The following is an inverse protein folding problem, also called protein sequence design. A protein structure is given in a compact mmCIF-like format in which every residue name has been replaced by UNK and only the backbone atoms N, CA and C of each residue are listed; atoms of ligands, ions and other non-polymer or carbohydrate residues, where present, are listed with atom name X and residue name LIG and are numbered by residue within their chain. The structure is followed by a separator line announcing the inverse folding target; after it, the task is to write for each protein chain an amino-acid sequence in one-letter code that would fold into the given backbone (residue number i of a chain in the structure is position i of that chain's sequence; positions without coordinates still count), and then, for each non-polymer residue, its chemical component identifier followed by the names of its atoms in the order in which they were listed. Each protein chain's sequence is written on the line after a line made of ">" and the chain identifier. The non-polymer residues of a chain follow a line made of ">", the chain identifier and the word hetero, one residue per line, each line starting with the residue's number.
data_IF_605994832265
#
_entry.id   IF_605994832265
#
_cell.length_a   1.000
_cell.length_b   1.000
_cell.length_c   1.000
_cell.angle_alpha   90.00
_cell.angle_beta   90.00
_cell.angle_gamma   90.00
#
_symmetry.space_group_name_H-M   'P 1'
#
loop_
_entity.id
_entity.type
_entity.pdbx_description
1 polymer ?
#
# COMPACT_ATOMS: atom_id res chain seq x y z
N UNK A 1 8.08 -59.15 -24.66
CA UNK A 1 8.72 -59.39 -22.70
C UNK A 1 9.31 -57.63 -22.50
N UNK A 2 8.72 -57.50 -21.84
CA UNK A 2 8.16 -56.98 -20.44
C UNK A 2 9.46 -56.34 -19.64
N UNK A 3 9.43 -55.16 -19.01
CA UNK A 3 10.08 -54.93 -17.46
C UNK A 3 11.79 -54.37 -17.71
N UNK A 4 11.89 -53.27 -17.20
CA UNK A 4 11.97 -52.52 -16.37
C UNK A 4 12.36 -52.53 -14.73
N UNK A 5 13.23 -51.41 -14.78
CA UNK A 5 13.80 -50.30 -13.50
C UNK A 5 14.27 -51.26 -12.60
N UNK A 6 15.22 -50.59 -11.83
CA UNK A 6 15.41 -50.33 -10.20
C UNK A 6 16.77 -49.19 -10.42
N UNK A 7 16.64 -47.94 -10.00
CA UNK A 7 16.54 -47.88 -8.53
C UNK A 7 17.52 -48.38 -7.73
N UNK A 8 18.88 -47.94 -7.69
CA UNK A 8 19.96 -47.32 -6.30
C UNK A 8 19.10 -46.64 -5.12
N UNK A 9 19.39 -47.18 -4.18
CA UNK A 9 18.87 -46.77 -2.76
C UNK A 9 19.95 -46.95 -1.93
N UNK A 10 21.03 -45.90 -2.10
CA UNK A 10 21.57 -46.19 -1.16
C UNK A 10 21.57 -45.15 0.33
N UNK A 11 21.25 -45.96 1.24
CA UNK A 11 20.59 -45.19 2.46
C UNK A 11 22.64 -45.14 3.51
N UNK A 12 22.46 -43.74 3.90
CA UNK A 12 23.28 -43.31 5.31
C UNK A 12 22.78 -42.37 6.14
N UNK A 13 22.37 -43.07 7.22
CA UNK A 13 22.11 -42.52 8.50
C UNK A 13 22.87 -41.80 9.31
N UNK A 14 23.06 -41.40 9.60
CA UNK A 14 24.37 -41.15 10.90
C UNK A 14 23.73 -40.41 11.77
N UNK A 15 23.52 -41.65 12.82
CA UNK A 15 23.04 -40.90 14.04
C UNK A 15 24.12 -40.65 15.09
N UNK A 16 23.82 -39.34 15.84
CA UNK A 16 24.64 -39.49 17.11
C UNK A 16 24.05 -37.91 17.84
N UNK A 17 23.14 -38.01 18.51
CA UNK A 17 22.99 -38.45 20.09
C UNK A 17 23.99 -37.68 20.87
N UNK A 18 22.95 -36.52 21.43
CA UNK A 18 23.14 -36.29 23.01
C UNK A 18 24.35 -36.05 23.57
N UNK A 19 24.58 -34.62 24.09
CA UNK A 19 24.66 -33.98 25.62
C UNK A 19 24.39 -32.87 25.89
N UNK A 20 23.31 -32.27 26.47
CA UNK A 20 22.97 -32.25 27.93
C UNK A 20 23.30 -31.17 28.70
N UNK A 21 22.42 -29.86 28.90
CA UNK A 21 22.30 -29.33 30.06
C UNK A 21 23.49 -27.95 30.34
N UNK A 22 23.67 -27.08 30.02
CA UNK A 22 23.53 -25.87 31.18
C UNK A 22 22.26 -25.10 31.35
N UNK A 23 22.14 -25.32 32.89
CA UNK A 23 21.30 -24.50 33.53
C UNK A 23 21.96 -23.47 34.32
N UNK A 24 21.45 -22.13 34.11
CA UNK A 24 22.22 -20.98 35.51
C UNK A 24 20.81 -19.87 34.73
N UNK A 25 19.32 -19.30 35.29
CA UNK A 25 19.52 -19.39 36.52
C UNK A 25 20.46 -18.21 37.09
N UNK A 26 19.74 -17.11 36.95
CA UNK A 26 20.12 -15.86 37.61
C UNK A 26 18.35 -15.22 37.98
N UNK A 27 18.30 -15.23 39.32
CA UNK A 27 17.40 -15.18 40.05
C UNK A 27 17.59 -13.47 40.45
N UNK A 28 16.25 -12.66 40.32
CA UNK A 28 15.70 -11.67 41.58
C UNK A 28 16.51 -10.63 41.78
N UNK A 29 15.84 -9.44 41.30
CA UNK A 29 15.48 -8.22 42.84
C UNK A 29 14.53 -7.26 41.74
N UNK A 30 13.58 -7.88 41.87
CA UNK A 30 12.61 -7.46 43.47
C UNK A 30 12.52 -6.16 43.59
N UNK A 31 11.32 -5.53 43.83
CA UNK A 31 10.75 -3.98 44.27
C UNK A 31 10.66 -3.31 43.08
N UNK A 32 9.49 -3.23 43.09
CA UNK A 32 8.03 -2.73 43.90
C UNK A 32 7.35 -1.55 43.84
N UNK A 33 6.58 -1.20 43.13
CA UNK A 33 5.53 -0.42 43.51
C UNK A 33 4.42 -0.31 42.54
N UNK A 34 2.98 -0.75 42.80
CA UNK A 34 1.99 0.07 42.38
C UNK A 34 1.62 1.12 43.11
N UNK A 35 1.17 2.29 42.39
CA UNK A 35 0.19 3.53 42.62
C UNK A 35 -0.86 3.48 41.86
N UNK A 36 -2.29 3.03 42.38
CA UNK A 36 -3.44 3.87 41.91
C UNK A 36 -3.56 4.94 42.36
N UNK A 37 -3.61 6.14 41.72
CA UNK A 37 -3.84 7.39 41.91
C UNK A 37 -5.54 7.25 41.52
N UNK A 38 -6.03 6.78 42.92
CA UNK A 38 -7.75 7.05 43.05
C UNK A 38 -7.64 8.37 44.30
N UNK A 39 -8.12 9.26 44.07
CA UNK A 39 -8.82 11.20 44.50
C UNK A 39 -7.75 11.84 43.91
N UNK A 40 -8.09 13.17 43.74
CA UNK A 40 -9.66 13.84 44.36
C UNK A 40 -9.47 15.11 43.47
N UNK A 41 -10.68 14.99 43.41
CA UNK A 41 -11.67 15.92 43.02
C UNK A 41 -13.30 15.91 42.47
N UNK A 42 -13.98 16.38 43.85
CA UNK A 42 -15.29 15.98 43.36
C UNK A 42 -15.91 17.50 42.61
N UNK A 43 -15.99 17.64 41.55
CA UNK A 43 -16.76 18.79 41.02
C UNK A 43 -17.86 18.39 40.76
N UNK A 44 -18.81 18.57 41.53
CA UNK A 44 -20.77 18.66 41.55
C UNK A 44 -20.83 18.60 39.97
N UNK A 45 -21.72 18.44 39.56
CA UNK A 45 -22.50 18.95 38.33
C UNK A 45 -23.70 19.73 38.64
N UNK A 46 -22.94 21.18 38.34
CA UNK A 46 -24.30 22.35 38.88
C UNK A 46 -24.93 22.12 37.34
N UNK A 47 -25.61 21.52 37.39
CA UNK A 47 -27.09 21.35 36.61
C UNK A 47 -27.48 22.93 36.72
N UNK A 48 -26.84 23.69 35.58
CA UNK A 48 -27.25 25.03 35.11
C UNK A 48 -28.38 24.39 33.67
N UNK A 49 -29.30 24.71 34.23
CA UNK A 49 -30.95 24.55 33.82
C UNK A 49 -31.02 26.31 32.68
N UNK A 50 -30.51 25.70 31.93
CA UNK A 50 -30.72 27.01 30.42
C UNK A 50 -30.30 25.92 29.24
N UNK A 51 -31.64 25.80 29.06
CA UNK A 51 -32.27 25.41 27.73
C UNK A 51 -31.97 26.48 26.92
N UNK A 52 -31.24 27.23 26.18
CA UNK A 52 -32.07 28.25 25.27
C UNK A 52 -33.22 28.17 24.45
N UNK A 53 -33.94 28.73 24.50
CA UNK A 53 -35.49 28.58 23.51
C UNK A 53 -35.37 28.07 22.41
N UNK A 54 -35.61 26.68 22.28
CA UNK A 54 -35.64 25.84 20.50
C UNK A 54 -36.18 26.96 19.66
N UNK A 55 -35.66 28.14 19.61
CA UNK A 55 -36.19 29.07 18.18
C UNK A 55 -36.19 28.17 17.27
N UNK A 56 -37.51 27.90 16.93
CA UNK A 56 -37.79 27.08 15.23
C UNK A 56 -36.82 28.06 14.51
N UNK A 57 -35.82 27.39 14.07
CA UNK A 57 -34.93 28.04 13.04
C UNK A 57 -35.68 27.55 11.90
N UNK A 58 -36.66 28.39 11.50
CA UNK A 58 -37.46 28.44 10.09
C UNK A 58 -36.50 27.82 8.82
N UNK A 59 -36.79 26.84 8.46
CA UNK A 59 -35.93 26.22 7.28
C UNK A 59 -36.31 27.47 6.14
N UNK A 60 -35.41 28.75 6.73
CA UNK A 60 -35.59 30.11 5.18
C UNK A 60 -34.32 29.57 4.52
N UNK A 61 -34.88 28.41 3.54
CA UNK A 61 -34.27 27.77 2.33
C UNK A 61 -33.80 29.15 1.53
N UNK A 62 -32.57 29.91 1.66
CA UNK A 62 -32.45 31.23 1.07
C UNK A 62 -32.81 30.26 -0.94
N UNK A 63 -33.84 30.72 -1.26
CA UNK A 63 -33.94 30.39 -2.51
C UNK A 63 -33.38 30.38 -3.74
N UNK A 64 -32.27 31.33 -3.51
CA UNK A 64 -31.13 31.33 -4.51
C UNK A 64 -29.87 31.09 -4.37
N UNK A 65 -29.43 30.21 -3.40
CA UNK A 65 -28.58 29.21 -3.48
C UNK A 65 -28.21 28.08 -3.92
N UNK A 66 -27.84 28.48 -5.22
CA UNK A 66 -27.61 27.20 -6.63
C UNK A 66 -26.48 26.78 -5.96
N UNK A 67 -26.27 25.30 -5.27
CA UNK A 67 -25.31 24.56 -4.44
C UNK A 67 -24.62 23.70 -5.98
N UNK A 68 -23.57 24.19 -6.86
CA UNK A 68 -23.21 23.68 -7.26
C UNK A 68 -21.73 22.80 -7.26
N UNK A 69 -22.28 21.27 -7.09
CA UNK A 69 -21.26 20.43 -6.64
C UNK A 69 -20.63 20.47 -7.91
N UNK A 70 -19.03 20.99 -7.99
CA UNK A 70 -18.09 20.69 -8.76
C UNK A 70 -18.05 19.09 -8.72
N UNK A 71 -17.49 18.56 -10.20
CA UNK A 71 -17.25 16.94 -9.81
C UNK A 71 -15.73 16.74 -9.05
N UNK A 72 -15.46 15.80 -8.03
CA UNK A 72 -14.16 15.66 -7.45
C UNK A 72 -13.08 15.87 -8.32
N UNK A 73 -12.13 16.72 -8.25
CA UNK A 73 -10.82 16.75 -8.78
C UNK A 73 -10.31 15.52 -9.35
N UNK A 74 -9.85 15.61 -10.40
CA UNK A 74 -9.14 14.06 -11.19
C UNK A 74 -7.75 14.50 -11.95
N UNK A 75 -6.43 13.53 -11.11
CA UNK A 75 -5.78 13.93 -10.72
C UNK A 75 -5.06 13.26 -12.39
N UNK A 76 -4.02 14.51 -13.28
CA UNK A 76 -3.56 13.96 -14.47
C UNK A 76 -2.39 13.71 -14.32
N UNK A 77 -1.76 13.08 -15.15
CA UNK A 77 0.30 12.43 -15.37
C UNK A 77 0.71 13.88 -14.58
N UNK A 78 0.80 14.81 -15.07
CA UNK A 78 1.52 16.23 -14.38
C UNK A 78 1.24 16.00 -12.51
N UNK A 79 -0.01 15.80 -12.58
CA UNK A 79 -0.53 15.89 -11.16
C UNK A 79 0.64 14.72 -9.84
N UNK A 80 0.34 13.23 -10.54
CA UNK A 80 1.02 12.16 -10.41
C UNK A 80 2.57 12.71 -9.96
N UNK A 81 3.19 13.14 -11.05
CA UNK A 81 4.46 13.32 -11.44
C UNK A 81 4.54 14.43 -10.36
N UNK A 82 4.13 15.68 -10.01
CA UNK A 82 4.00 16.64 -8.95
C UNK A 82 4.01 16.06 -7.32
N UNK A 83 3.66 14.90 -7.30
CA UNK A 83 3.22 14.00 -5.91
C UNK A 83 5.07 13.50 -5.16
N UNK A 84 5.39 13.31 -6.38
CA UNK A 84 7.51 12.94 -6.29
C UNK A 84 7.40 11.22 -7.00
N UNK A 85 8.62 10.93 -7.32
CA UNK A 85 8.76 9.32 -7.07
C UNK A 85 8.38 8.29 -5.87
N UNK A 86 7.29 7.56 -6.18
CA UNK A 86 6.90 6.73 -4.89
C UNK A 86 7.99 5.20 -4.79
N UNK A 87 8.84 5.59 -6.12
CA UNK A 87 9.67 4.14 -6.34
C UNK A 87 10.53 4.70 -7.87
N UNK A 88 11.94 4.67 -7.33
CA UNK A 88 13.10 4.52 -8.56
C UNK A 88 14.11 3.30 -8.59
N UNK A 89 14.63 3.09 -9.65
CA UNK A 89 15.88 1.98 -9.18
C UNK A 89 15.70 1.16 -10.62
N UNK A 90 16.05 0.23 -10.93
CA UNK A 90 16.69 -0.78 -11.76
C UNK A 90 16.29 -1.97 -11.52
N UNK A 91 16.11 -2.84 -12.72
CA UNK A 91 15.54 -4.11 -12.49
C UNK A 91 16.72 -4.84 -13.92
N UNK A 92 16.84 -5.96 -13.50
CA UNK A 92 17.54 -7.09 -14.58
C UNK A 92 16.49 -7.56 -15.77
N UNK A 93 15.38 -7.45 -15.61
CA UNK A 93 14.19 -7.85 -16.66
C UNK A 93 14.09 -6.61 -17.19
N UNK A 94 13.62 -6.97 -18.67
CA UNK A 94 13.54 -5.72 -20.10
C UNK A 94 12.40 -4.60 -19.69
N UNK A 95 12.17 -3.45 -19.99
CA UNK A 95 11.15 -2.66 -19.76
C UNK A 95 9.47 -3.78 -20.11
N UNK A 96 10.00 -4.09 -21.61
CA UNK A 96 8.27 -5.26 -21.82
C UNK A 96 7.90 -5.44 -21.00
N UNK A 97 9.09 -6.89 -20.44
CA UNK A 97 8.73 -7.71 -19.26
C UNK A 97 8.38 -6.73 -17.83
N UNK A 98 8.79 -6.23 -17.24
CA UNK A 98 8.21 -5.46 -16.35
C UNK A 98 7.14 -4.42 -16.66
N UNK A 99 6.88 -3.85 -18.11
CA UNK A 99 5.50 -3.32 -18.26
C UNK A 99 4.65 -4.22 -18.55
N UNK A 100 5.06 -5.32 -18.80
CA UNK A 100 3.60 -6.36 -19.32
C UNK A 100 2.99 -7.54 -18.34
N UNK A 101 3.99 -7.21 -16.87
CA UNK A 101 3.77 -7.89 -15.40
C UNK A 101 2.89 -6.71 -15.30
N UNK A 102 3.68 -5.63 -14.81
CA UNK A 102 2.67 -4.67 -13.98
C UNK A 102 0.94 -4.50 -14.56
N UNK A 103 1.26 -4.43 -15.90
CA UNK A 103 0.04 -3.74 -15.86
C UNK A 103 -1.39 -4.98 -15.85
N UNK A 104 -0.55 -6.53 -16.34
CA UNK A 104 -1.31 -7.04 -15.57
C UNK A 104 -2.26 -7.26 -14.12
N UNK A 105 -0.90 -7.08 -13.21
CA UNK A 105 -1.21 -6.82 -11.85
C UNK A 105 -2.19 -5.70 -11.65
N UNK A 106 -2.10 -4.47 -11.89
CA UNK A 106 -2.65 -3.55 -11.84
C UNK A 106 -3.99 -3.40 -12.38
N UNK A 107 -4.02 -4.34 -13.74
CA UNK A 107 -5.97 -4.61 -14.31
C UNK A 107 -6.31 -5.75 -13.05
N UNK A 108 -5.85 -6.28 -12.65
CA UNK A 108 -6.43 -7.96 -11.65
C UNK A 108 -6.60 -6.89 -10.23
N UNK A 109 -5.61 -6.15 -9.45
CA UNK A 109 -6.25 -5.31 -9.02
C UNK A 109 -7.44 -4.24 -8.86
N UNK A 110 -7.72 -3.41 -10.49
CA UNK A 110 -8.79 -2.77 -10.62
C UNK A 110 -8.90 -2.80 -12.11
N UNK A 111 -9.98 -3.71 -12.05
CA UNK A 111 -10.54 -4.49 -12.90
C UNK A 111 -11.36 -3.39 -13.90
N UNK A 112 -11.89 -2.10 -13.46
CA UNK A 112 -12.93 -1.39 -13.89
C UNK A 112 -11.59 -0.04 -14.27
N UNK A 113 -10.47 0.18 -13.64
CA UNK A 113 -9.43 1.17 -14.22
C UNK A 113 -8.73 0.82 -15.37
N UNK A 114 -8.40 1.75 -16.74
CA UNK A 114 -7.35 1.48 -17.62
C UNK A 114 -6.18 2.10 -17.63
N UNK A 115 -5.62 0.98 -18.42
CA UNK A 115 -4.00 0.64 -18.29
C UNK A 115 -3.97 1.25 -19.54
N UNK A 116 -3.35 2.00 -20.14
CA UNK A 116 -2.34 2.80 -21.24
C UNK A 116 -1.24 2.82 -21.19
N UNK A 117 -0.23 2.14 -22.56
CA UNK A 117 1.10 2.02 -22.29
C UNK A 117 1.06 3.09 -23.70
N UNK A 118 2.01 3.79 -23.56
CA UNK A 118 2.80 4.66 -24.28
C UNK A 118 4.29 5.07 -24.86
N UNK A 119 5.00 4.97 -25.70
CA UNK A 119 5.95 4.94 -26.20
C UNK A 119 7.23 6.59 -25.87
N UNK A 120 8.14 6.49 -24.56
CA UNK A 120 8.64 7.40 -24.54
C UNK A 120 10.08 7.38 -24.91
N UNK A 121 10.17 8.06 -26.20
CA UNK A 121 11.63 7.75 -26.16
C UNK A 121 11.72 6.48 -26.47
N UNK A 122 13.38 5.59 -26.62
CA UNK A 122 13.57 4.31 -26.16
C UNK A 122 12.75 3.60 -25.45
N UNK A 123 12.64 4.42 -24.14
CA UNK A 123 11.26 4.05 -23.45
C UNK A 123 9.91 3.55 -23.59
N UNK A 124 9.47 3.64 -21.97
CA UNK A 124 7.31 3.25 -22.33
C UNK A 124 7.53 3.78 -21.14
N UNK A 125 6.03 4.01 -21.50
CA UNK A 125 5.46 4.82 -19.76
C UNK A 125 4.26 3.86 -19.77
N UNK A 126 4.05 3.69 -18.60
CA UNK A 126 2.48 3.06 -18.25
C UNK A 126 1.78 3.89 -17.55
N UNK A 127 0.60 3.57 -17.74
CA UNK A 127 -0.74 5.44 -17.07
C UNK A 127 -1.69 4.19 -16.29
N UNK A 128 -1.92 4.45 -15.35
CA UNK A 128 -3.07 3.59 -14.88
C UNK A 128 -4.12 4.92 -14.71
N UNK A 129 -5.30 4.53 -15.30
CA UNK A 129 -6.42 5.58 -14.81
C UNK A 129 -7.82 5.11 -14.25
N UNK A 130 -8.34 5.88 -13.87
CA UNK A 130 -9.74 5.44 -13.57
C UNK A 130 -10.60 6.78 -14.07
N UNK A 131 -12.22 6.37 -14.45
CA UNK A 131 -13.40 7.45 -14.61
C UNK A 131 -13.53 8.25 -13.68
N UNK A 132 -13.36 7.78 -12.36
CA UNK A 132 -13.82 8.75 -11.07
C UNK A 132 -12.71 9.65 -10.72
N UNK A 133 -11.60 9.10 -10.57
CA UNK A 133 -10.26 9.08 -9.56
C UNK A 133 -9.44 10.43 -10.80
N UNK A 134 -9.18 10.21 -11.87
CA UNK A 134 -8.09 10.44 -13.05
C UNK A 134 -7.10 9.37 -12.75
N UNK A 135 -5.81 10.03 -12.77
CA UNK A 135 -4.75 9.31 -13.27
C UNK A 135 -4.40 8.60 -11.42
N UNK A 136 -4.32 7.27 -11.70
CA UNK A 136 -4.09 6.58 -9.88
C UNK A 136 -2.45 5.91 -9.92
N UNK A 137 -1.86 6.17 -11.11
CA UNK A 137 -0.35 5.77 -11.18
C UNK A 137 0.56 5.87 -12.63
N UNK A 138 1.66 6.17 -12.90
CA UNK A 138 2.12 6.44 -13.78
C UNK A 138 3.78 5.85 -13.26
N UNK A 139 4.12 4.80 -14.45
CA UNK A 139 5.24 4.01 -14.29
C UNK A 139 6.23 4.60 -15.71
N UNK A 140 7.13 5.06 -15.78
CA UNK A 140 7.71 5.30 -16.51
C UNK A 140 9.19 4.51 -16.28
N UNK A 141 9.52 3.88 -17.73
CA UNK A 141 10.50 2.75 -17.58
C UNK A 141 11.44 2.90 -18.96
N UNK A 142 12.76 2.89 -18.86
CA UNK A 142 13.92 3.16 -20.35
C UNK A 142 14.45 1.88 -19.89
N UNK A 143 15.27 1.59 -21.41
CA UNK A 143 15.93 0.59 -21.13
C UNK A 143 17.33 0.55 -20.32
N UNK A 144 17.70 -0.21 -19.66
CA UNK A 144 19.35 -0.18 -19.17
C UNK A 144 20.02 -1.41 -19.41
N UNK A 145 21.69 -1.49 -19.08
CA UNK A 145 22.68 -2.27 -19.43
C UNK A 145 22.39 -2.89 -17.82
N UNK A 146 22.64 -4.41 -17.04
CA UNK A 146 21.38 -4.71 -17.80
C UNK A 146 19.65 -4.98 -17.23
N UNK A 147 19.11 -4.86 -18.27
CA UNK A 147 17.58 -4.86 -17.89
C UNK A 147 16.69 -3.13 -18.32
N UNK A 148 16.35 -2.91 -17.24
CA UNK A 148 15.65 -1.61 -17.42
C UNK A 148 15.54 -0.63 -16.12
N UNK A 149 15.84 0.44 -16.45
CA UNK A 149 15.01 1.47 -15.40
C UNK A 149 14.02 2.03 -15.25
N UNK A 150 13.68 2.65 -14.15
CA UNK A 150 11.82 3.18 -14.02
C UNK A 150 12.03 4.32 -12.52
N UNK A 151 10.92 4.95 -12.68
CA UNK A 151 10.29 5.76 -12.02
C UNK A 151 8.62 5.83 -11.88
N UNK A 152 8.19 5.14 -10.44
CA UNK A 152 6.82 4.89 -10.46
C UNK A 152 6.44 6.33 -9.52
N UNK A 153 5.26 6.73 -10.10
CA UNK A 153 4.75 7.95 -9.42
C UNK A 153 3.16 7.70 -9.15
N UNK A 154 2.57 7.44 -8.00
CA UNK A 154 1.28 7.67 -7.89
C UNK A 154 0.28 8.91 -7.53
N UNK A 155 -1.07 8.55 -8.01
CA UNK A 155 -1.73 10.03 -7.85
C UNK A 155 -2.63 9.99 -6.09
N UNK A 156 -2.99 11.44 -6.11
CA UNK A 156 -3.27 11.42 -4.71
C UNK A 156 -4.25 10.58 -4.62
N UNK A 157 -5.13 9.81 -4.75
CA UNK A 157 -5.90 8.76 -4.18
C UNK A 157 -5.36 7.41 -4.44
N UNK A 158 -4.37 7.49 -5.53
CA UNK A 158 -3.78 5.83 -5.45
C UNK A 158 -3.44 4.97 -3.83
N UNK A 159 -3.44 4.28 -4.23
CA UNK A 159 -3.25 3.00 -2.86
C UNK A 159 -2.01 2.33 -3.30
N UNK A 160 -0.82 2.17 -2.25
CA UNK A 160 0.24 2.17 -1.82
C UNK A 160 0.53 0.63 -2.78
N UNK A 161 -0.70 -0.05 -3.08
CA UNK A 161 -0.88 -1.43 -3.52
C UNK A 161 -0.33 -1.89 -4.75
N UNK A 162 -0.80 -0.62 -5.82
CA UNK A 162 0.03 -0.50 -7.23
C UNK A 162 1.60 -0.50 -6.73
N UNK A 163 2.11 0.25 -5.70
CA UNK A 163 3.36 0.22 -6.04
C UNK A 163 4.01 -0.93 -5.56
N UNK A 164 3.40 -1.67 -4.87
CA UNK A 164 3.73 -3.11 -4.16
C UNK A 164 3.73 -4.13 -5.39
N UNK A 165 2.82 -3.76 -6.16
CA UNK A 165 2.51 -4.61 -7.58
C UNK A 165 3.66 -4.35 -8.52
N UNK A 166 4.39 -3.11 -8.58
CA UNK A 166 5.40 -2.75 -9.25
C UNK A 166 6.61 -3.52 -8.85
N UNK A 167 7.06 -3.65 -7.52
CA UNK A 167 7.98 -4.18 -6.75
C UNK A 167 7.58 -5.42 -7.05
N UNK A 168 6.60 -6.51 -6.65
CA UNK A 168 6.62 -7.65 -7.39
C UNK A 168 6.98 -8.03 -8.97
N UNK A 169 6.98 -6.81 -9.66
CA UNK A 169 7.57 -7.46 -10.94
C UNK A 169 8.78 -6.72 -11.56
N UNK A 170 9.34 -5.86 -11.11
CA UNK A 170 10.93 -5.39 -11.31
C UNK A 170 11.78 -6.71 -10.63
#
# INVERSE_FOLDING_TARGET
>A
MNRGKDRNSGTSRVSRRRAARAVAASAAASIGLAVLLAGCAQTTPVVAHDDPPVGSVADVAPENVKVETFPAYRDTVADARGNGAVWQGSSKKTTVRVSTCTAHLWKRQLPHARVQRSKAGAGQTLELSSSNDGVLAVLDLVPHKPGSEGTLYLGSTASQSLADAVRRCL
#
